data_IF_376105073114
#
_entry.id   IF_376105073114
#
_cell.length_a   1.000
_cell.length_b   1.000
_cell.length_c   1.000
_cell.angle_alpha   90.00
_cell.angle_beta   90.00
_cell.angle_gamma   90.00
#
_symmetry.space_group_name_H-M   'P 1'
#
loop_
_entity.id
_entity.type
_entity.pdbx_description
1 polymer ?
#
# COMPACT_ATOMS: atom_id res chain seq x y z
N UNK A 1 -59.33 26.15 20.45
CA UNK A 1 -59.97 25.02 21.40
C UNK A 1 -60.60 24.33 20.78
N UNK A 2 -60.46 22.72 20.84
CA UNK A 2 -61.06 21.52 20.69
C UNK A 2 -60.86 20.70 18.77
N UNK A 3 -59.66 19.88 19.98
CA UNK A 3 -59.43 18.37 18.79
C UNK A 3 -60.63 17.80 18.73
N UNK A 4 -60.90 16.37 17.93
CA UNK A 4 -59.57 15.10 18.16
C UNK A 4 -60.18 14.77 16.63
N UNK A 5 -59.14 14.33 16.34
CA UNK A 5 -58.30 12.84 15.14
C UNK A 5 -60.18 12.48 15.16
N UNK A 6 -59.19 11.28 13.90
CA UNK A 6 -58.85 9.86 13.07
C UNK A 6 -59.25 10.06 11.29
N UNK A 7 -59.00 9.60 10.54
CA UNK A 7 -58.14 8.10 10.48
C UNK A 7 -57.39 7.92 9.45
N UNK A 8 -55.99 6.67 9.24
CA UNK A 8 -55.38 6.34 8.83
C UNK A 8 -55.16 7.16 7.08
N UNK A 9 -53.79 7.29 6.93
CA UNK A 9 -52.73 6.27 5.66
C UNK A 9 -51.76 6.47 6.09
N UNK A 10 -51.40 4.51 6.35
CA UNK A 10 -50.13 4.14 6.29
C UNK A 10 -49.47 3.85 4.69
N UNK A 11 -48.20 4.29 4.34
CA UNK A 11 -47.22 3.07 3.73
C UNK A 11 -45.94 4.04 4.03
N UNK A 12 -45.18 3.44 5.18
CA UNK A 12 -43.45 3.00 4.08
C UNK A 12 -42.85 3.76 3.77
N UNK A 13 -41.99 4.53 4.44
CA UNK A 13 -40.77 4.94 3.85
C UNK A 13 -39.83 4.21 4.88
N UNK A 14 -39.07 3.27 3.66
CA UNK A 14 -37.74 2.53 3.80
C UNK A 14 -36.80 2.41 4.83
N UNK A 15 -36.60 1.40 6.46
CA UNK A 15 -35.64 1.55 7.03
C UNK A 15 -34.40 1.57 6.23
N UNK A 16 -33.93 3.16 5.87
CA UNK A 16 -32.46 3.59 6.18
C UNK A 16 -31.69 2.61 6.67
N UNK A 17 -31.68 2.01 6.55
CA UNK A 17 -30.27 0.70 7.26
C UNK A 17 -29.26 1.46 6.67
N UNK A 18 -28.44 2.22 8.06
CA UNK A 18 -27.16 1.82 8.38
C UNK A 18 -26.75 3.19 9.10
N UNK A 19 -26.62 2.61 10.18
CA UNK A 19 -25.60 3.81 11.30
C UNK A 19 -24.21 2.98 10.68
N UNK A 20 -22.95 3.82 10.53
CA UNK A 20 -21.80 3.46 9.81
C UNK A 20 -20.88 4.74 11.16
N UNK A 21 -20.77 4.66 12.22
CA UNK A 21 -19.73 5.82 12.80
C UNK A 21 -18.44 5.22 11.95
N UNK A 22 -17.72 6.25 11.66
CA UNK A 22 -16.18 6.11 11.83
C UNK A 22 -15.75 7.56 11.11
N UNK A 23 -15.05 8.66 11.34
CA UNK A 23 -14.64 9.15 10.83
C UNK A 23 -13.38 9.29 10.12
N UNK A 24 -13.22 9.24 8.86
CA UNK A 24 -12.08 9.24 7.58
C UNK A 24 -10.99 9.85 7.99
N UNK A 25 -10.38 9.20 9.01
CA UNK A 25 -8.71 9.46 9.32
C UNK A 25 -8.30 9.52 7.80
N UNK A 26 -7.25 10.14 6.86
CA UNK A 26 -6.74 9.85 5.32
C UNK A 26 -5.70 9.11 5.89
N UNK A 27 -5.44 7.85 6.49
CA UNK A 27 -4.97 6.79 5.82
C UNK A 27 -4.28 6.63 4.80
N UNK A 28 -3.78 8.14 4.32
CA UNK A 28 -2.61 7.52 3.03
C UNK A 28 -1.40 6.88 3.05
N UNK A 29 -1.40 5.65 3.64
CA UNK A 29 -0.21 5.05 3.43
C UNK A 29 -0.72 3.67 3.43
N UNK A 30 -1.73 2.88 2.79
CA UNK A 30 -1.63 1.72 2.46
C UNK A 30 -1.19 1.54 1.02
N UNK A 31 0.36 2.14 0.79
CA UNK A 31 0.72 0.91 -0.54
C UNK A 31 1.40 -0.53 -0.11
N UNK A 32 0.55 -1.00 -1.01
CA UNK A 32 0.07 -2.08 -0.86
C UNK A 32 1.10 -3.00 -0.30
N UNK A 33 2.19 -3.91 0.51
CA UNK A 33 2.69 -4.55 1.35
C UNK A 33 1.86 -6.02 0.71
N UNK A 34 1.86 -6.54 -0.17
CA UNK A 34 1.37 -7.88 -1.01
C UNK A 34 3.13 -8.45 -0.02
N UNK A 35 3.35 -8.99 1.33
CA UNK A 35 4.41 -9.66 1.81
C UNK A 35 4.36 -10.73 1.31
N UNK A 36 4.30 -10.97 -0.14
CA UNK A 36 4.44 -12.53 -0.88
C UNK A 36 5.58 -12.66 -0.88
N UNK A 37 6.15 -13.78 -0.74
CA UNK A 37 7.54 -14.35 -1.22
C UNK A 37 8.42 -14.10 -2.41
N UNK A 38 9.08 -12.61 -2.20
CA UNK A 38 9.42 -12.43 -3.26
C UNK A 38 10.75 -13.66 -4.12
N UNK A 39 10.47 -14.62 -3.52
CA UNK A 39 11.56 -15.48 -4.16
C UNK A 39 11.62 -15.52 -5.89
N UNK A 40 11.03 -15.14 -6.22
CA UNK A 40 11.07 -15.20 -7.80
C UNK A 40 11.10 -14.22 -8.72
N UNK A 41 11.81 -12.70 -8.13
CA UNK A 41 11.83 -11.59 -9.05
C UNK A 41 13.26 -11.60 -9.28
N UNK A 42 13.31 -11.73 -10.64
CA UNK A 42 14.21 -11.23 -11.16
C UNK A 42 14.63 -9.88 -11.07
N UNK A 43 15.75 -9.83 -10.55
CA UNK A 43 16.62 -8.43 -10.09
C UNK A 43 17.76 -8.81 -10.85
N UNK A 44 18.40 -6.99 -11.12
CA UNK A 44 19.78 -7.36 -11.98
C UNK A 44 21.11 -7.41 -10.78
N UNK A 45 20.39 -7.09 -9.95
CA UNK A 45 21.96 -7.13 -8.72
C UNK A 45 21.26 -8.12 -7.90
N UNK A 46 23.04 -8.88 -7.84
CA UNK A 46 23.48 -10.06 -6.99
C UNK A 46 23.01 -9.62 -5.41
N UNK A 47 23.59 -8.06 -5.25
CA UNK A 47 23.91 -7.80 -3.97
C UNK A 47 23.36 -6.57 -4.08
N UNK A 48 22.38 -6.07 -2.64
CA UNK A 48 22.28 -4.96 -2.47
C UNK A 48 23.27 -3.73 -2.57
N UNK A 49 23.08 -2.26 -3.67
CA UNK A 49 24.03 -2.17 -3.88
C UNK A 49 24.28 -0.86 -2.44
N UNK A 50 23.25 -0.72 -1.59
CA UNK A 50 23.70 0.15 -0.82
C UNK A 50 24.22 -0.38 0.88
N UNK A 51 23.97 -1.99 1.22
CA UNK A 51 24.53 -2.31 2.46
C UNK A 51 25.57 -3.71 1.59
N UNK A 52 25.54 -4.03 0.74
CA UNK A 52 26.22 -5.13 -0.18
C UNK A 52 25.57 -6.77 0.95
N UNK A 53 24.39 -7.29 0.96
CA UNK A 53 24.09 -7.87 1.02
C UNK A 53 23.58 -8.93 -0.32
N UNK A 54 23.67 -10.06 0.40
CA UNK A 54 22.62 -10.88 -0.83
C UNK A 54 21.27 -10.88 -1.12
N UNK A 55 21.32 -10.26 -2.64
CA UNK A 55 19.79 -9.92 -2.78
C UNK A 55 18.90 -11.40 -2.77
N UNK A 56 19.71 -12.51 -3.04
CA UNK A 56 18.80 -14.13 -3.58
C UNK A 56 18.18 -14.48 -2.38
N UNK A 57 18.85 -14.40 -0.99
CA UNK A 57 18.16 -14.62 0.19
C UNK A 57 17.49 -13.89 1.28
N UNK A 58 17.62 -12.18 1.02
CA UNK A 58 17.33 -10.81 2.22
C UNK A 58 16.56 -10.11 1.15
N UNK A 59 15.75 -10.70 0.08
CA UNK A 59 15.04 -9.29 -1.02
C UNK A 59 13.80 -9.44 0.06
N UNK A 60 13.76 -8.34 0.41
CA UNK A 60 12.59 -7.22 0.88
C UNK A 60 11.58 -6.31 -0.45
N UNK A 61 12.70 -5.75 -0.58
CA UNK A 61 11.67 -4.76 -1.77
C UNK A 61 12.90 -5.25 -2.93
N UNK A 62 11.94 -4.26 -3.93
CA UNK A 62 12.74 -3.90 -5.43
C UNK A 62 12.08 -2.54 -5.88
N UNK A 63 13.25 -1.37 -6.57
CA UNK A 63 12.57 -0.68 -7.61
C UNK A 63 13.18 -0.61 -8.80
N UNK A 64 12.64 0.01 -9.69
CA UNK A 64 12.85 0.03 -11.05
C UNK A 64 13.36 1.13 -11.57
N UNK A 65 14.83 1.19 -11.83
CA UNK A 65 15.75 2.08 -12.67
C UNK A 65 16.03 1.83 -13.26
N UNK A 66 16.26 2.59 -15.17
CA UNK A 66 16.19 2.62 -16.01
C UNK A 66 15.82 1.15 -17.16
N UNK A 67 14.98 0.91 -17.02
CA UNK A 67 14.48 -0.85 -17.25
C UNK A 67 14.59 -1.59 -16.82
N UNK A 68 15.80 -1.46 -15.37
CA UNK A 68 16.10 -2.80 -14.46
C UNK A 68 15.61 -2.73 -13.52
N UNK A 69 15.07 -4.12 -12.95
CA UNK A 69 14.69 -4.14 -11.27
C UNK A 69 16.18 -4.34 -10.57
N UNK A 70 16.23 -3.29 -9.27
CA UNK A 70 16.92 -3.74 -8.57
C UNK A 70 16.46 -3.84 -6.94
N UNK A 71 16.82 -4.99 -6.76
CA UNK A 71 16.50 -5.72 -5.04
C UNK A 71 17.35 -5.19 -4.41
N UNK A 72 16.31 -4.96 -3.25
CA UNK A 72 16.72 -4.67 -1.80
C UNK A 72 16.47 -5.49 -0.81
N UNK A 73 17.62 -5.44 0.36
CA UNK A 73 17.27 -6.24 1.86
C UNK A 73 16.25 -5.36 2.71
N UNK A 74 16.29 -4.28 2.47
CA UNK A 74 15.02 -3.37 3.04
C UNK A 74 14.40 -2.44 2.63
N UNK A 75 13.63 -1.64 3.06
CA UNK A 75 12.72 -0.09 2.64
C UNK A 75 13.95 0.75 2.24
N UNK A 76 14.39 0.61 3.56
CA UNK A 76 15.69 1.70 3.94
C UNK A 76 16.29 1.63 2.72
N UNK A 77 16.87 0.47 2.21
CA UNK A 77 17.81 0.50 1.19
C UNK A 77 17.37 1.02 -0.36
N UNK A 78 16.09 0.58 -0.52
CA UNK A 78 15.17 1.09 -1.22
C UNK A 78 15.42 2.63 -1.32
N UNK A 79 15.42 3.40 -0.74
CA UNK A 79 15.11 4.71 -0.44
C UNK A 79 16.24 5.11 -0.67
N UNK A 80 17.08 4.75 0.09
CA UNK A 80 18.66 5.20 0.15
C UNK A 80 19.56 5.04 -1.32
N UNK A 81 18.70 4.27 -2.42
CA UNK A 81 18.73 3.83 -3.71
C UNK A 81 18.31 5.16 -4.63
N UNK A 82 16.66 5.07 -4.28
CA UNK A 82 16.26 6.13 -4.73
C UNK A 82 16.63 7.47 -4.42
N UNK A 83 17.54 8.35 -3.83
CA UNK A 83 17.86 9.49 -3.45
C UNK A 83 18.70 9.77 -4.60
N UNK A 84 19.83 8.61 -4.85
CA UNK A 84 21.16 8.62 -5.39
C UNK A 84 21.37 7.20 -6.27
N UNK A 85 20.37 6.87 -7.58
CA UNK A 85 20.56 6.15 -7.88
C UNK A 85 21.48 5.88 -8.87
N UNK A 86 22.04 6.73 -9.41
CA UNK A 86 23.36 6.93 -10.10
C UNK A 86 24.51 6.64 -10.09
N UNK A 87 24.94 6.91 -8.55
CA UNK A 87 26.05 6.45 -7.81
C UNK A 87 25.68 4.85 -7.51
N UNK A 88 24.85 3.86 -7.16
CA UNK A 88 24.68 2.47 -6.69
C UNK A 88 24.03 1.88 -8.20
N UNK A 89 23.72 2.45 -8.99
CA UNK A 89 23.60 1.47 -10.31
C UNK A 89 24.44 1.42 -11.74
N UNK A 90 26.04 0.91 -10.31
CA UNK A 90 27.28 1.08 -11.02
C UNK A 90 27.25 -0.60 -11.84
N UNK A 91 26.66 -0.72 -12.54
CA UNK A 91 27.10 -1.67 -13.71
C UNK A 91 27.00 -3.46 -13.20
#
# INVERSE_FOLDING_TARGET
MKSPIILAVVLSISLFSCAKETPQVKHKSHMASSKENMKNVQVVNEEDPICHMKTANFLKDTAVYKNKTYGFCSSYCKDEFKKNPESYAQK
#
